data_IF_820733286252
#
_entry.id   IF_820733286252
#
_cell.length_a   1.000
_cell.length_b   1.000
_cell.length_c   1.000
_cell.angle_alpha   90.00
_cell.angle_beta   90.00
_cell.angle_gamma   90.00
#
_symmetry.space_group_name_H-M   'P 1'
#
loop_
_entity.id
_entity.type
_entity.pdbx_description
1 polymer ?
#
# COMPACT_ATOMS: atom_id res chain seq x y z
N UNK A 1 64.74 5.65 4.35
CA UNK A 1 63.72 6.43 4.28
C UNK A 1 62.64 6.52 3.49
N UNK A 2 61.51 6.86 4.20
CA UNK A 2 60.27 6.80 3.22
C UNK A 2 59.93 6.03 1.99
N UNK A 3 58.84 4.75 2.94
CA UNK A 3 57.59 4.54 2.10
C UNK A 3 56.64 5.01 1.39
N UNK A 4 56.23 5.27 0.44
CA UNK A 4 54.48 5.60 0.38
C UNK A 4 53.77 4.95 -0.12
N UNK A 5 53.13 5.70 0.54
CA UNK A 5 51.52 4.13 0.58
C UNK A 5 50.88 4.66 -0.10
N UNK A 6 50.42 4.13 -1.04
CA UNK A 6 49.03 5.29 -1.26
C UNK A 6 47.91 5.02 0.17
N UNK A 7 47.45 6.26 -0.82
CA UNK A 7 46.02 6.84 0.24
C UNK A 7 44.20 6.05 -0.30
N UNK A 8 43.59 5.43 0.74
CA UNK A 8 42.67 4.80 0.58
C UNK A 8 41.59 6.21 0.23
N UNK A 9 41.01 5.71 -0.95
CA UNK A 9 39.89 7.15 -1.21
C UNK A 9 38.78 6.87 -1.01
N UNK A 10 38.37 7.50 0.30
CA UNK A 10 37.09 7.36 1.30
C UNK A 10 36.08 7.40 -0.04
N UNK A 11 35.07 5.98 -0.33
CA UNK A 11 33.75 5.84 -1.56
C UNK A 11 32.45 6.38 -0.42
N UNK A 12 32.58 7.46 0.33
CA UNK A 12 31.66 7.84 1.32
C UNK A 12 30.99 9.50 0.45
N UNK A 13 30.60 9.20 -0.85
CA UNK A 13 29.59 10.28 -1.65
C UNK A 13 28.56 9.30 -2.29
N UNK A 14 27.49 8.06 -2.33
CA UNK A 14 26.16 8.33 -2.64
C UNK A 14 25.05 8.25 -2.31
N UNK A 15 24.64 9.70 -3.01
CA UNK A 15 23.13 9.26 -2.97
C UNK A 15 22.11 9.06 -1.86
N UNK A 16 22.07 10.47 -1.47
CA UNK A 16 20.88 10.94 -0.62
C UNK A 16 19.69 11.64 -1.49
N UNK A 17 18.93 10.28 -2.45
CA UNK A 17 17.78 11.16 -2.84
C UNK A 17 16.64 10.33 -2.29
N UNK A 18 16.20 11.82 -1.58
CA UNK A 18 15.25 11.50 -0.25
C UNK A 18 13.85 11.26 -1.21
N UNK A 19 13.97 10.08 -1.18
CA UNK A 19 12.27 8.65 -0.94
C UNK A 19 11.41 9.96 -0.16
N UNK A 20 10.46 10.17 0.09
CA UNK A 20 9.52 11.19 0.67
C UNK A 20 8.79 9.85 1.11
N UNK A 21 9.13 8.52 1.42
CA UNK A 21 7.71 8.10 2.12
C UNK A 21 7.27 8.94 3.59
N UNK A 22 6.43 9.67 3.75
CA UNK A 22 5.88 10.05 4.25
C UNK A 22 4.66 9.03 4.83
N UNK A 23 4.67 8.24 5.82
CA UNK A 23 3.93 7.46 6.33
C UNK A 23 2.66 8.59 6.87
N UNK A 24 1.54 8.21 5.97
CA UNK A 24 1.01 9.28 6.37
C UNK A 24 0.18 8.11 7.86
N UNK A 25 0.42 9.15 8.57
CA UNK A 25 -0.11 8.48 10.32
C UNK A 25 -0.99 9.21 10.67
N UNK A 26 -1.97 7.53 10.30
CA UNK A 26 -3.26 8.01 11.22
C UNK A 26 -3.52 8.47 12.37
N UNK A 27 -3.88 9.58 11.99
CA UNK A 27 -3.97 10.76 13.31
C UNK A 27 -5.26 10.09 13.98
N UNK A 28 -5.45 9.14 14.82
CA UNK A 28 -6.61 8.85 15.64
C UNK A 28 -6.46 10.02 16.77
N UNK A 29 -7.39 11.09 16.72
CA UNK A 29 -7.41 12.44 17.86
C UNK A 29 -8.71 11.85 18.17
N UNK A 30 -8.86 11.67 19.82
CA UNK A 30 -9.61 11.52 20.14
C UNK A 30 -10.17 12.73 20.92
N UNK A 31 -11.31 12.99 20.33
CA UNK A 31 -11.91 14.85 20.82
C UNK A 31 -13.34 14.00 21.71
N UNK A 32 -12.93 14.91 23.01
CA UNK A 32 -13.35 14.51 23.82
C UNK A 32 -14.68 15.73 24.26
N UNK A 33 -16.04 15.58 24.90
CA UNK A 33 -17.07 16.35 25.24
C UNK A 33 -16.45 18.01 25.45
N UNK A 34 -17.20 18.90 25.13
CA UNK A 34 -17.12 20.22 25.77
C UNK A 34 -18.18 20.93 25.14
N UNK A 35 -19.17 20.89 25.40
CA UNK A 35 -20.26 22.22 24.90
C UNK A 35 -20.39 23.72 25.53
N UNK A 36 -20.23 24.83 24.84
CA UNK A 36 -20.94 26.16 25.18
C UNK A 36 -21.90 26.39 24.19
N UNK A 37 -23.56 26.49 24.35
CA UNK A 37 -24.58 26.83 23.24
C UNK A 37 -24.26 28.18 22.94
N UNK A 38 -24.32 28.17 21.61
CA UNK A 38 -24.17 29.51 21.36
C UNK A 38 -25.45 30.05 19.96
N UNK A 39 -26.21 31.00 20.22
CA UNK A 39 -27.82 31.05 20.04
C UNK A 39 -27.54 31.70 18.53
N UNK A 40 -26.71 32.23 18.05
CA UNK A 40 -26.62 32.77 16.16
C UNK A 40 -25.82 31.63 15.34
N UNK A 41 -25.43 30.78 15.40
CA UNK A 41 -25.40 29.14 14.38
C UNK A 41 -26.22 29.40 13.07
N UNK A 42 -25.70 29.98 11.70
CA UNK A 42 -26.15 29.74 10.74
C UNK A 42 -26.82 28.41 10.59
N UNK A 43 -27.98 28.15 9.67
CA UNK A 43 -28.58 27.21 9.27
C UNK A 43 -27.39 26.41 9.06
N UNK A 44 -27.44 25.34 9.24
CA UNK A 44 -27.25 24.20 9.00
C UNK A 44 -27.56 23.62 7.88
N UNK A 45 -27.42 23.53 6.42
CA UNK A 45 -28.06 23.23 5.17
C UNK A 45 -27.70 21.40 5.55
N UNK A 46 -28.56 20.78 6.07
CA UNK A 46 -28.61 19.33 6.14
C UNK A 46 -28.87 19.25 4.71
N UNK A 47 -27.96 18.49 4.50
CA UNK A 47 -27.88 18.10 3.04
C UNK A 47 -27.51 16.31 2.90
N UNK A 48 -28.15 15.64 3.05
CA UNK A 48 -27.45 14.17 3.21
C UNK A 48 -26.50 14.00 2.04
N UNK A 49 -25.36 12.77 2.82
CA UNK A 49 -24.46 12.52 1.58
C UNK A 49 -25.22 12.12 0.62
N UNK A 50 -24.66 11.50 -0.63
CA UNK A 50 -24.84 11.33 -1.71
C UNK A 50 -25.36 9.66 -1.20
N UNK A 51 -26.36 8.58 -1.49
CA UNK A 51 -26.24 7.70 -0.94
C UNK A 51 -25.80 6.60 -1.57
N UNK A 52 -25.49 5.52 -0.58
CA UNK A 52 -24.84 4.47 -0.42
C UNK A 52 -25.54 3.42 -1.84
N UNK A 53 -24.72 3.16 -2.41
CA UNK A 53 -25.78 2.12 -3.20
C UNK A 53 -25.34 0.88 -2.73
N UNK A 54 -26.54 0.18 -1.79
CA UNK A 54 -26.57 -1.68 -1.39
C UNK A 54 -26.73 -1.80 -2.55
N UNK A 55 -26.45 -3.25 -2.91
CA UNK A 55 -26.56 -3.80 -4.10
C UNK A 55 -27.37 -5.46 -3.40
N UNK A 56 -28.23 -5.72 -4.01
CA UNK A 56 -29.07 -7.26 -3.80
C UNK A 56 -28.00 -7.94 -3.47
N UNK A 57 -28.16 -9.12 -2.21
CA UNK A 57 -26.97 -10.31 -2.11
C UNK A 57 -26.81 -11.35 -3.37
N UNK A 58 -26.23 -11.45 -4.04
CA UNK A 58 -25.80 -12.66 -4.79
C UNK A 58 -25.28 -11.80 -6.22
N UNK A 59 -24.95 -10.95 -6.10
CA UNK A 59 -24.97 -9.99 -7.18
C UNK A 59 -23.18 -9.90 -7.55
N UNK A 60 -22.06 -10.29 -6.60
CA UNK A 60 -21.40 -10.64 -6.13
C UNK A 60 -21.03 -11.56 -5.85
N UNK A 61 -19.11 -12.12 -5.96
CA UNK A 61 -19.15 -13.47 -5.29
C UNK A 61 -19.27 -12.94 -3.61
N UNK A 62 -19.07 -14.02 -3.03
CA UNK A 62 -19.10 -14.40 -1.60
C UNK A 62 -17.52 -13.26 -0.97
N UNK A 63 -16.83 -13.51 -1.73
CA UNK A 63 -15.98 -13.02 -1.18
C UNK A 63 -15.37 -10.96 -1.42
N UNK A 64 -16.07 -11.00 -2.35
CA UNK A 64 -16.52 -9.66 -2.59
C UNK A 64 -17.20 -8.52 -1.07
N UNK A 65 -16.19 -7.59 -0.27
CA UNK A 65 -16.77 -7.03 0.52
C UNK A 65 -17.71 -5.57 0.23
N UNK A 66 -16.70 -4.58 -1.20
CA UNK A 66 -17.66 -3.76 -1.44
C UNK A 66 -17.03 -3.69 -2.45
N UNK A 67 -17.20 -2.62 -4.07
CA UNK A 67 -16.29 -1.97 -4.89
C UNK A 67 -15.88 -0.60 -4.73
N UNK A 68 -15.10 -0.15 -5.47
CA UNK A 68 -14.24 1.19 -5.97
C UNK A 68 -14.19 1.15 -6.88
N UNK A 69 -15.39 2.48 -7.78
CA UNK A 69 -15.19 2.35 -9.05
C UNK A 69 -15.56 1.28 -10.18
N UNK A 70 -16.24 0.71 -9.43
CA UNK A 70 -16.75 -1.36 -9.95
C UNK A 70 -15.42 -1.98 -9.66
N UNK A 71 -14.49 -1.42 -9.28
CA UNK A 71 -13.57 -2.76 -9.19
C UNK A 71 -13.54 -3.32 -8.13
N UNK A 72 -13.56 -4.55 -7.66
CA UNK A 72 -13.92 -5.26 -6.29
C UNK A 72 -12.74 -5.45 -5.47
N UNK A 73 -12.69 -5.13 -4.09
CA UNK A 73 -12.16 -5.11 -3.02
C UNK A 73 -13.02 -6.67 -2.06
N UNK A 74 -11.60 -7.69 -2.34
CA UNK A 74 -11.81 -9.12 -1.25
C UNK A 74 -11.30 -9.13 -0.01
N UNK A 75 -12.45 -9.61 0.31
CA UNK A 75 -12.58 -9.69 1.92
C UNK A 75 -10.71 -10.68 2.30
N UNK A 76 -10.78 -11.86 1.46
CA UNK A 76 -9.16 -12.26 1.49
C UNK A 76 -8.02 -11.75 1.49
N UNK A 77 -8.30 -10.39 0.42
CA UNK A 77 -7.22 -9.55 0.43
C UNK A 77 -6.76 -8.42 1.29
N UNK A 78 -7.97 -8.56 1.91
CA UNK A 78 -7.38 -7.49 3.43
C UNK A 78 -7.17 -8.12 4.42
N UNK A 79 -7.71 -9.45 4.67
CA UNK A 79 -7.38 -10.81 5.72
C UNK A 79 -6.12 -11.40 5.51
N UNK A 80 -5.64 -11.20 4.12
CA UNK A 80 -3.67 -11.24 3.90
C UNK A 80 -2.77 -10.33 5.10
N UNK A 81 -3.32 -8.77 5.16
CA UNK A 81 -2.37 -8.30 6.32
C UNK A 81 -2.52 -8.49 7.24
N UNK A 82 -4.16 -8.70 8.29
CA UNK A 82 -4.42 -8.44 9.36
C UNK A 82 -3.00 -9.11 9.98
N UNK A 83 -2.25 -10.48 9.89
CA UNK A 83 -1.39 -10.84 10.71
C UNK A 83 -0.13 -10.23 10.98
N UNK A 84 0.35 -9.31 9.58
CA UNK A 84 1.44 -8.50 9.83
C UNK A 84 0.84 -6.97 10.71
N UNK A 85 -0.38 -6.69 10.49
CA UNK A 85 -1.30 -5.50 11.09
C UNK A 85 -1.03 -5.67 13.06
N UNK A 86 -1.46 -7.05 13.24
CA UNK A 86 -1.40 -7.76 14.69
C UNK A 86 -0.23 -7.78 15.31
N UNK A 87 0.84 -8.12 14.17
CA UNK A 87 2.73 -7.67 14.23
C UNK A 87 2.87 -6.74 14.57
N UNK A 88 2.30 -5.58 13.97
CA UNK A 88 2.86 -3.87 14.39
C UNK A 88 1.80 -3.46 15.32
N UNK A 89 0.69 -3.80 15.71
CA UNK A 89 -0.15 -3.30 16.77
C UNK A 89 -0.58 -4.70 17.34
N UNK A 90 -0.09 -5.19 18.23
CA UNK A 90 -0.96 -6.67 18.55
C UNK A 90 -1.89 -6.09 19.56
N UNK A 91 -2.19 -4.60 20.31
CA UNK A 91 -3.10 -4.23 21.24
C UNK A 91 -4.75 -3.85 20.37
N UNK A 92 -4.40 -4.09 19.15
CA UNK A 92 -5.64 -3.42 18.66
C UNK A 92 -6.95 -4.56 18.43
N UNK A 93 -7.87 -4.05 18.16
CA UNK A 93 -8.94 -5.82 17.60
C UNK A 93 -9.04 -5.99 16.18
N UNK A 94 -9.27 -7.31 15.98
CA UNK A 94 -9.33 -8.01 14.66
C UNK A 94 -9.84 -6.82 13.79
N UNK A 95 -11.03 -6.17 13.85
CA UNK A 95 -11.61 -5.10 13.05
C UNK A 95 -10.89 -3.76 12.63
N UNK A 96 -10.00 -3.13 14.06
CA UNK A 96 -9.26 -2.13 13.77
C UNK A 96 -7.83 -3.09 12.65
N UNK A 97 -7.53 -4.00 12.88
CA UNK A 97 -6.57 -4.57 11.70
C UNK A 97 -7.27 -4.63 10.61
N UNK A 98 -8.00 -4.98 10.89
CA UNK A 98 -8.61 -5.61 9.07
C UNK A 98 -8.63 -4.01 8.37
N UNK A 99 -9.07 -2.74 9.40
CA UNK A 99 -9.23 -1.22 9.05
C UNK A 99 -7.93 -0.67 8.46
N UNK A 100 -6.98 -1.18 8.94
CA UNK A 100 -5.43 -0.48 9.37
C UNK A 100 -5.41 -1.54 7.39
N UNK A 101 -5.33 -2.96 7.70
CA UNK A 101 -4.74 -3.50 6.39
C UNK A 101 -5.53 -2.53 4.92
N UNK A 102 -6.92 -2.74 5.33
CA UNK A 102 -7.74 -1.66 4.50
C UNK A 102 -7.28 -0.85 3.60
N UNK A 103 -7.27 0.46 4.64
CA UNK A 103 -6.55 1.91 4.76
C UNK A 103 -5.35 1.82 4.01
N UNK A 104 -4.44 0.78 4.68
CA UNK A 104 -2.78 1.09 3.83
C UNK A 104 -2.24 0.35 2.82
N UNK A 105 -3.02 -0.72 2.45
CA UNK A 105 -2.55 -1.54 1.69
C UNK A 105 -3.82 -1.45 0.47
N UNK A 106 -4.87 -2.47 0.82
CA UNK A 106 -5.95 -2.66 -0.37
C UNK A 106 -6.49 -1.64 -1.13
N UNK A 107 -6.88 -0.44 0.10
CA UNK A 107 -7.46 0.34 -0.93
C UNK A 107 -7.04 1.14 -1.61
N UNK A 108 -5.47 1.82 -1.37
CA UNK A 108 -4.81 2.35 -2.77
C UNK A 108 -4.50 1.90 -3.83
N UNK A 109 -4.01 0.12 -3.26
CA UNK A 109 -3.70 -0.78 -4.67
C UNK A 109 -5.37 -0.59 -5.49
N UNK A 110 -6.59 -1.00 -5.31
CA UNK A 110 -8.08 -1.08 -6.03
C UNK A 110 -8.24 0.22 -6.49
N UNK A 111 -8.04 1.16 -5.77
CA UNK A 111 -7.97 2.62 -6.20
C UNK A 111 -7.21 3.00 -7.40
N UNK A 112 -6.14 2.78 -7.31
CA UNK A 112 -4.92 2.81 -8.54
C UNK A 112 -5.09 2.11 -9.55
N UNK A 113 -5.47 0.67 -9.26
CA UNK A 113 -6.02 -0.39 -10.42
C UNK A 113 -6.92 0.35 -11.09
N UNK A 114 -8.25 0.95 -10.66
CA UNK A 114 -9.53 1.22 -10.84
C UNK A 114 -9.30 2.80 -11.92
N UNK A 115 -8.27 3.29 -11.77
CA UNK A 115 -7.98 4.38 -12.40
C UNK A 115 -7.81 4.43 -13.74
N UNK A 116 -6.70 3.09 -14.35
CA UNK A 116 -6.47 2.70 -15.57
C UNK A 116 -5.85 1.16 -15.58
N UNK A 117 -7.19 0.62 -15.49
CA UNK A 117 -7.07 -0.77 -16.10
C UNK A 117 -5.98 -1.78 -17.20
N UNK A 118 -6.28 -1.18 -17.96
CA UNK A 118 -5.58 -1.36 -19.40
C UNK A 118 -4.08 -1.30 -18.98
N UNK A 119 -3.61 -0.10 -18.73
CA UNK A 119 -2.09 0.02 -18.12
C UNK A 119 -1.90 -0.77 -16.95
N UNK A 120 -2.47 -0.89 -16.36
CA UNK A 120 -2.34 -2.15 -14.91
C UNK A 120 -2.12 -2.95 -15.95
N UNK A 121 -2.48 -3.79 -16.60
CA UNK A 121 -2.37 -5.09 -16.95
C UNK A 121 -1.10 -5.30 -18.00
N UNK A 122 -0.93 -4.07 -19.01
CA UNK A 122 0.49 -3.96 -19.68
C UNK A 122 1.62 -4.39 -19.06
N UNK A 123 1.23 -3.56 -17.97
CA UNK A 123 2.37 -3.27 -16.62
C UNK A 123 2.39 -4.75 -15.97
N UNK A 124 1.24 -5.71 -15.86
CA UNK A 124 1.48 -6.76 -14.81
C UNK A 124 2.08 -8.31 -16.06
N UNK A 125 2.00 -7.65 -18.09
CA UNK A 125 2.60 -8.90 -18.46
C UNK A 125 4.25 -8.21 -18.91
N UNK A 126 4.35 -6.96 -18.60
CA UNK A 126 5.94 -6.79 -18.54
C UNK A 126 6.13 -7.03 -17.25
N UNK A 127 5.87 -7.33 -16.04
CA UNK A 127 6.35 -7.58 -14.88
C UNK A 127 6.64 -8.71 -15.00
N UNK A 128 5.45 -9.74 -15.07
CA UNK A 128 5.96 -11.32 -15.41
C UNK A 128 7.60 -11.30 -16.64
N UNK A 129 6.88 -11.29 -17.76
CA UNK A 129 8.03 -11.53 -18.30
C UNK A 129 9.80 -10.93 -18.37
N UNK A 130 9.76 -9.68 -17.07
CA UNK A 130 10.93 -9.47 -16.47
C UNK A 130 11.51 -10.38 -15.64
N UNK A 131 10.65 -10.70 -14.66
CA UNK A 131 10.53 -11.60 -13.50
C UNK A 131 11.17 -13.39 -14.21
N UNK A 132 10.19 -13.46 -14.95
CA UNK A 132 10.47 -15.12 -15.50
C UNK A 132 11.93 -14.97 -16.76
N UNK A 133 12.43 -13.74 -17.18
CA UNK A 133 13.35 -13.53 -17.43
C UNK A 133 14.88 -13.50 -16.72
N UNK A 134 14.55 -12.81 -15.30
CA UNK A 134 15.98 -12.84 -14.53
C UNK A 134 15.90 -14.44 -13.54
N UNK A 135 14.62 -14.96 -13.28
CA UNK A 135 14.34 -16.42 -12.79
C UNK A 135 15.32 -17.53 -13.55
N UNK A 136 14.83 -17.30 -14.92
CA UNK A 136 15.67 -18.28 -16.05
C UNK A 136 16.90 -18.04 -16.36
N UNK A 137 17.36 -16.52 -16.47
CA UNK A 137 19.15 -16.75 -17.49
C UNK A 137 19.75 -15.70 -16.24
N UNK A 138 19.41 -15.64 -15.15
CA UNK A 138 19.96 -14.65 -14.35
C UNK A 138 19.93 -13.31 -14.21
N UNK A 139 19.89 -12.88 -15.30
CA UNK A 139 19.87 -11.31 -16.29
C UNK A 139 18.61 -10.84 -16.50
N UNK A 140 18.85 -9.30 -16.30
CA UNK A 140 17.64 -8.56 -16.57
C UNK A 140 17.83 -8.36 -17.82
N UNK A 141 16.13 -8.34 -18.79
CA UNK A 141 16.36 -7.44 -20.29
C UNK A 141 16.69 -5.77 -20.08
N UNK A 142 17.15 -5.51 -21.52
CA UNK A 142 17.51 -4.34 -21.53
C UNK A 142 16.40 -3.18 -21.15
N UNK A 143 15.03 -3.80 -21.12
CA UNK A 143 13.86 -2.60 -20.88
C UNK A 143 13.42 -2.91 -19.51
N UNK A 144 14.01 -3.75 -18.75
CA UNK A 144 13.90 -4.03 -17.37
C UNK A 144 13.80 -2.44 -16.75
N UNK A 145 13.09 -2.58 -15.60
CA UNK A 145 12.80 -1.18 -14.44
C UNK A 145 14.13 -0.86 -13.59
N UNK A 146 14.92 0.51 -13.61
CA UNK A 146 16.43 0.31 -12.69
C UNK A 146 15.74 -0.07 -11.00
N UNK A 147 16.54 -0.69 -10.39
CA UNK A 147 16.52 -1.58 -8.90
C UNK A 147 16.73 -0.20 -8.05
N UNK A 148 15.61 -0.14 -6.90
CA UNK A 148 15.12 0.72 -6.31
C UNK A 148 15.81 0.04 -4.51
N UNK A 149 17.11 0.36 -3.88
CA UNK A 149 17.73 -0.20 -3.07
C UNK A 149 17.01 0.47 -1.92
N UNK A 150 16.36 -0.29 -0.73
CA UNK A 150 15.51 -0.41 0.57
C UNK A 150 16.19 -0.80 1.52
N UNK A 151 16.61 -0.31 2.52
CA UNK A 151 16.87 -0.71 3.64
C UNK A 151 16.07 -0.01 5.27
N UNK A 152 15.53 -1.24 5.66
CA UNK A 152 14.92 -0.66 7.16
C UNK A 152 13.28 -2.04 7.72
N UNK A 153 13.01 -1.18 8.68
CA UNK A 153 11.37 -1.74 8.69
C UNK A 153 10.70 -1.67 7.90
N UNK A 154 9.62 -2.58 8.04
CA UNK A 154 8.20 -2.16 7.49
C UNK A 154 8.01 -0.55 6.90
N UNK A 155 8.39 0.45 7.57
CA UNK A 155 7.78 1.67 7.31
C UNK A 155 9.17 1.98 5.96
N UNK A 156 10.04 1.76 6.05
CA UNK A 156 11.06 2.38 4.92
C UNK A 156 11.07 1.37 3.75
N UNK A 157 10.76 0.11 3.73
CA UNK A 157 10.88 -0.89 2.55
C UNK A 157 9.14 -1.44 2.13
N UNK A 158 7.94 -0.52 3.28
CA UNK A 158 6.83 -0.57 2.70
C UNK A 158 6.06 -2.22 3.23
N UNK A 159 4.53 -2.22 3.43
CA UNK A 159 4.23 -3.43 3.71
C UNK A 159 4.32 -4.71 2.96
N UNK A 160 4.21 -4.25 1.80
CA UNK A 160 3.92 -6.22 0.71
C UNK A 160 5.48 -6.30 0.87
N UNK A 161 6.67 -5.64 0.57
CA UNK A 161 7.78 -6.52 1.20
C UNK A 161 8.06 -6.58 1.97
N UNK A 162 7.78 -6.35 2.73
CA UNK A 162 7.91 -6.70 4.35
C UNK A 162 7.20 -8.04 4.40
N UNK A 163 5.85 -8.51 4.22
CA UNK A 163 5.37 -9.29 4.53
C UNK A 163 5.92 -9.97 3.94
N UNK A 164 6.09 -10.12 2.21
CA UNK A 164 6.83 -11.77 1.80
C UNK A 164 8.21 -11.35 1.80
N UNK A 165 8.91 -10.82 2.30
CA UNK A 165 10.50 -11.21 3.15
C UNK A 165 10.17 -11.72 4.35
N UNK A 166 8.81 -12.04 5.00
CA UNK A 166 8.79 -12.86 6.27
C UNK A 166 9.15 -14.58 6.43
N UNK A 167 9.04 -14.79 4.92
CA UNK A 167 8.84 -16.00 4.29
C UNK A 167 10.06 -16.48 3.19
N UNK A 168 10.71 -15.47 3.01
CA UNK A 168 11.70 -15.49 1.59
C UNK A 168 13.33 -15.93 2.34
N UNK A 169 13.85 -16.56 1.54
CA UNK A 169 15.30 -16.74 1.85
C UNK A 169 16.17 -15.74 1.38
N UNK A 170 17.24 -14.97 2.38
CA UNK A 170 18.04 -13.78 1.18
C UNK A 170 19.20 -14.51 0.04
N UNK A 171 18.68 -13.95 -0.93
CA UNK A 171 19.52 -13.91 -2.44
C UNK A 171 18.13 -14.80 -3.21
N UNK A 172 17.07 -14.70 -2.73
CA UNK A 172 15.98 -15.04 -3.78
C UNK A 172 14.85 -14.13 -3.94
N UNK A 173 13.76 -13.85 -5.14
CA UNK A 173 13.40 -12.75 -6.01
C UNK A 173 11.91 -13.09 -4.92
N UNK A 174 11.10 -12.09 -4.72
CA UNK A 174 10.12 -12.50 -4.75
C UNK A 174 9.17 -13.00 -5.78
N UNK A 175 8.04 -13.26 -5.38
CA UNK A 175 6.64 -12.97 -6.86
C UNK A 175 6.16 -12.08 -6.94
N UNK A 176 5.26 -11.76 -8.02
CA UNK A 176 4.79 -10.12 -8.40
C UNK A 176 3.84 -10.04 -6.97
N UNK A 177 4.22 -8.52 -6.97
CA UNK A 177 2.81 -8.18 -6.18
C UNK A 177 2.38 -6.85 -6.53
N UNK A 178 1.15 -6.45 -7.03
CA UNK A 178 0.23 -5.51 -7.09
C UNK A 178 1.00 -4.20 -5.81
N UNK A 179 1.68 -3.34 -6.30
CA UNK A 179 1.58 -1.82 -5.10
C UNK A 179 0.82 -0.89 -5.74
N UNK A 180 0.66 0.33 -4.92
CA UNK A 180 0.12 1.57 -5.18
C UNK A 180 0.51 2.11 -6.68
N UNK A 181 -0.54 2.01 -7.97
CA UNK A 181 0.22 2.53 -9.25
C UNK A 181 1.15 1.48 -9.87
N UNK A 182 1.56 0.19 -9.61
CA UNK A 182 2.44 -0.36 -10.18
C UNK A 182 2.59 -2.06 -9.52
N UNK A 183 3.31 -2.73 -10.74
CA UNK A 183 3.53 -4.30 -10.49
C UNK A 183 5.25 -4.19 -10.01
N UNK A 184 5.28 -4.78 -8.53
CA UNK A 184 6.96 -5.08 -7.27
C UNK A 184 6.56 -6.15 -7.66
N UNK A 185 8.22 -6.58 -7.78
CA UNK A 185 8.94 -7.59 -7.77
C UNK A 185 10.51 -6.76 -6.87
N UNK A 186 10.72 -8.15 -6.16
CA UNK A 186 12.26 -6.98 -4.97
C UNK A 186 13.33 -9.01 -4.97
N UNK A 187 14.34 -8.69 -4.81
CA UNK A 187 15.33 -9.80 -4.43
C UNK A 187 15.30 -9.28 -2.87
N UNK A 188 15.36 -10.56 -1.53
CA UNK A 188 15.57 -10.49 -0.46
C UNK A 188 17.29 -10.08 -0.48
N UNK A 189 17.90 -9.17 0.31
CA UNK A 189 19.26 -9.27 -0.23
C UNK A 189 19.68 -9.59 1.08
N UNK A 190 19.17 -8.91 2.44
CA UNK A 190 19.67 -9.55 3.68
C UNK A 190 18.60 -9.60 4.72
N UNK A 191 18.45 -9.72 5.88
CA UNK A 191 17.78 -9.42 7.29
C UNK A 191 18.89 -9.96 7.94
N UNK A 192 17.93 -8.81 9.20
CA UNK A 192 18.67 -8.78 10.61
C UNK A 192 18.33 -9.52 11.86
N UNK A 193 17.58 -10.46 11.12
CA UNK A 193 17.07 -11.78 11.88
C UNK A 193 17.87 -12.64 11.76
N UNK A 194 18.26 -13.60 13.24
CA UNK A 194 19.51 -14.98 13.31
C UNK A 194 18.69 -15.77 12.91
N UNK A 195 19.09 -17.01 12.61
CA UNK A 195 18.64 -18.30 12.09
C UNK A 195 17.76 -18.84 13.39
N UNK A 196 16.32 -18.94 13.13
CA UNK A 196 15.11 -19.30 14.43
C UNK A 196 14.76 -18.05 15.19
N UNK A 197 14.90 -17.35 14.85
CA UNK A 197 14.00 -15.91 15.57
C UNK A 197 12.97 -15.58 14.33
N UNK A 198 12.70 -15.06 15.37
CA UNK A 198 10.92 -14.27 14.76
C UNK A 198 11.21 -13.22 14.14
N UNK A 199 10.47 -12.70 12.75
CA UNK A 199 10.43 -11.33 12.90
C UNK A 199 9.56 -10.94 13.61
N UNK A 200 10.14 -9.60 13.49
CA UNK A 200 9.45 -8.26 14.68
C UNK A 200 8.88 -6.66 13.91
N UNK A 201 8.25 -6.06 14.32
CA UNK A 201 8.10 -4.84 13.94
C UNK A 201 9.08 -3.73 13.75
N UNK A 202 10.38 -4.03 14.20
CA UNK A 202 11.68 -3.27 14.41
C UNK A 202 12.89 -4.53 13.76
N UNK A 203 12.42 -5.79 13.03
CA UNK A 203 12.80 -6.22 11.79
C UNK A 203 13.31 -5.23 10.64
N UNK A 204 15.00 -5.33 10.70
CA UNK A 204 15.42 -4.39 9.29
C UNK A 204 15.94 -5.16 8.12
N UNK A 205 14.90 -5.02 7.14
CA UNK A 205 15.69 -5.71 5.47
C UNK A 205 15.60 -5.04 4.86
N UNK A 206 17.14 -5.48 3.76
CA UNK A 206 17.67 -5.07 3.02
C UNK A 206 16.81 -5.88 1.58
N UNK A 207 16.38 -4.85 0.89
CA UNK A 207 15.37 -5.55 -0.19
C UNK A 207 16.21 -4.66 -1.82
N UNK A 208 16.31 -5.22 -3.14
CA UNK A 208 16.85 -4.71 -4.33
C UNK A 208 15.36 -5.40 -4.42
N UNK A 209 14.46 -3.64 -5.22
CA UNK A 209 12.91 -3.35 -5.58
C UNK A 209 13.19 -3.28 -6.91
N UNK A 210 11.91 -3.56 -8.12
CA UNK A 210 12.01 -3.30 -9.00
C UNK A 210 10.55 -2.90 -9.34
N UNK A 211 9.89 -1.81 -9.84
CA UNK A 211 8.96 -1.37 -10.00
C UNK A 211 8.12 -1.09 -11.35
N UNK A 212 7.09 -1.80 -12.19
CA UNK A 212 6.87 -1.19 -13.01
C UNK A 212 5.52 -0.71 -13.09
N UNK A 213 5.53 0.83 -13.35
CA UNK A 213 4.42 1.67 -12.86
C UNK A 213 3.63 1.73 -13.77
N UNK A 214 2.24 1.45 -13.55
CA UNK A 214 0.89 1.75 -14.61
C UNK A 214 0.39 3.16 -14.35
N UNK A 215 0.82 3.54 -13.41
CA UNK A 215 0.43 5.38 -13.52
C UNK A 215 1.75 6.02 -13.29
N UNK A 216 1.44 7.75 -13.24
CA UNK A 216 2.80 8.36 -13.75
C UNK A 216 3.17 8.32 -12.00
N UNK A 217 4.61 8.28 -11.78
CA UNK A 217 5.28 8.10 -10.68
C UNK A 217 5.40 9.35 -9.79
N UNK A 218 5.07 10.79 -10.33
CA UNK A 218 5.46 11.91 -9.36
C UNK A 218 4.24 12.31 -9.19
N UNK A 219 2.98 11.98 -9.51
CA UNK A 219 1.62 12.55 -9.08
C UNK A 219 0.54 11.23 -8.78
N UNK A 220 1.02 10.24 -8.46
CA UNK A 220 0.84 8.77 -8.32
C UNK A 220 -0.52 8.67 -7.32
N UNK A 221 0.22 9.40 -5.98
CA UNK A 221 -0.28 9.21 -4.74
C UNK A 221 -1.37 10.46 -4.78
N UNK A 222 -1.56 11.42 -5.71
CA UNK A 222 -2.42 12.39 -5.59
C UNK A 222 -3.99 11.90 -6.61
N UNK A 223 -3.18 11.16 -7.65
CA UNK A 223 -3.99 10.48 -8.23
C UNK A 223 -5.12 9.11 -7.20
N UNK A 224 -4.23 8.16 -6.78
CA UNK A 224 -4.99 7.19 -6.23
C UNK A 224 -5.72 7.99 -4.77
N UNK A 225 -5.29 9.04 -4.39
CA UNK A 225 -5.92 9.85 -3.19
C UNK A 225 -7.74 10.59 -3.45
N UNK A 226 -7.23 11.21 -5.07
CA UNK A 226 -8.29 11.73 -5.68
C UNK A 226 -9.54 10.19 -6.05
N UNK A 227 -9.01 9.26 -6.27
CA UNK A 227 -9.80 8.31 -6.69
C UNK A 227 -10.29 7.51 -6.01
N UNK A 228 -10.07 7.23 -4.19
CA UNK A 228 -10.73 6.93 -3.20
C UNK A 228 -11.80 8.28 -2.64
N UNK A 229 -11.51 9.25 -3.03
CA UNK A 229 -12.67 10.17 -2.83
C UNK A 229 -13.69 10.36 -3.86
N UNK A 230 -12.83 10.71 -4.66
CA UNK A 230 -14.46 10.31 -6.08
C UNK A 230 -14.95 9.19 -6.32
N UNK A 231 -14.19 8.19 -6.74
CA UNK A 231 -15.05 6.51 -7.47
C UNK A 231 -15.87 6.12 -6.92
N UNK A 232 -17.37 5.70 -7.02
CA UNK A 232 -18.36 5.29 -6.18
C UNK A 232 -18.31 3.68 -5.98
N UNK A 233 -18.14 3.57 -4.86
CA UNK A 233 -18.48 2.44 -3.97
C UNK A 233 -19.80 2.15 -3.94
N UNK A 234 -19.74 0.62 -4.06
CA UNK A 234 -20.80 -0.39 -3.40
C UNK A 234 -20.60 -1.38 -2.57
N UNK A 235 -21.85 -1.55 -1.62
CA UNK A 235 -21.45 -2.55 -0.45
C UNK A 235 -21.62 -3.38 -0.69
N UNK A 236 -21.10 -4.75 -1.14
CA UNK A 236 -21.69 -6.02 -2.03
C UNK A 236 -21.93 -6.98 -0.44
N UNK A 237 -21.40 -6.54 0.92
CA UNK A 237 -21.31 -7.26 2.30
C UNK A 237 -21.66 -6.52 3.16
N UNK A 238 -23.06 -6.05 3.45
CA UNK A 238 -22.96 -5.27 5.04
C UNK A 238 -22.37 -5.64 6.05
N UNK A 239 -22.34 -6.90 6.29
CA UNK A 239 -21.32 -7.11 7.58
C UNK A 239 -19.94 -6.48 7.54
N UNK A 240 -19.39 -6.07 6.30
CA UNK A 240 -17.88 -5.38 6.19
C UNK A 240 -18.06 -3.94 6.29
N UNK A 241 -19.32 -3.36 6.15
CA UNK A 241 -19.66 -1.84 6.39
C UNK A 241 -18.74 -1.11 7.35
N UNK A 242 -18.54 -2.16 8.77
CA UNK A 242 -18.12 -0.89 9.78
C UNK A 242 -16.58 -0.71 9.84
N UNK A 243 -16.08 -1.82 8.63
CA UNK A 243 -14.59 -2.04 8.72
C UNK A 243 -13.96 -0.92 7.53
N UNK A 244 -14.89 -0.50 6.55
CA UNK A 244 -14.78 0.41 5.87
C UNK A 244 -14.62 2.17 6.49
N UNK A 245 -13.58 2.53 5.70
CA UNK A 245 -13.43 4.10 6.43
C UNK A 245 -14.31 5.21 6.23
N UNK A 246 -14.78 6.06 6.62
CA UNK A 246 -16.09 6.78 7.01
C UNK A 246 -15.71 7.64 5.60
N UNK A 247 -14.50 7.88 5.60
CA UNK A 247 -14.19 8.56 4.11
C UNK A 247 -14.30 8.25 3.13
N UNK A 248 -14.56 7.09 3.08
CA UNK A 248 -15.13 6.07 2.09
C UNK A 248 -16.61 5.86 1.76
N UNK A 249 -17.35 5.99 2.51
CA UNK A 249 -18.62 5.78 2.56
C UNK A 249 -19.30 7.30 2.86
N UNK A 250 -19.15 7.92 3.15
CA UNK A 250 -19.73 9.65 3.45
C UNK A 250 -19.05 10.22 2.69
N UNK A 251 -18.94 10.66 1.09
CA UNK A 251 -18.07 11.47 0.17
C UNK A 251 -18.88 13.06 0.56
N UNK A 252 -18.20 14.08 0.92
CA UNK A 252 -18.51 15.31 0.83
C UNK A 252 -18.73 15.63 -0.81
N UNK A 253 -20.70 16.32 -0.96
CA UNK A 253 -21.01 16.18 -1.85
C UNK A 253 -20.06 17.51 -3.25
N UNK A 254 -19.64 16.96 -4.27
CA UNK A 254 -18.60 17.56 -4.93
C UNK A 254 -19.47 19.27 -5.49
N UNK A 255 -21.21 19.42 -5.50
CA UNK A 255 -21.04 20.72 -5.86
C UNK A 255 -21.07 21.84 -4.83
N UNK A 256 -20.05 21.89 -3.90
CA UNK A 256 -19.51 23.07 -2.77
C UNK A 256 -18.44 23.63 -2.88
N UNK A 257 -17.81 23.67 -3.89
CA UNK A 257 -16.52 24.07 -4.35
C UNK A 257 -16.61 25.25 -5.19
#
# INVERSE_FOLDING_TARGET
MQETTPRTQDSSAMNRLTSRWIAAGALFAAAGLGGCDDPHAPKASSKSPSPIVRVAPGTYPDDVAFTIGGMPVHKSAIDEFVPLMKLIDPHLSEASHRRAALANVVLPMVAGAALDPEAREQAFQKAQRVLAAVRETGEFPEDAPEANYLTGTWKEVGLIPFKASMEMEPGTYSDLHESPAAWTFFKLIATNVEDGETFTPRTEITIQRYDIPYLPDEASQDLIQSAIDTLPVEIADEAWEHIIPPIVLYKPNPSQQ
#
